data_IF_799786412886
#
_entry.id   IF_799786412886
#
_cell.length_a   1.000
_cell.length_b   1.000
_cell.length_c   1.000
_cell.angle_alpha   90.00
_cell.angle_beta   90.00
_cell.angle_gamma   90.00
#
_symmetry.space_group_name_H-M   'P 1'
#
loop_
_entity.id
_entity.type
_entity.pdbx_description
1 polymer ?
#
# COMPACT_ATOMS: atom_id res chain seq x y z
N UNK A 1 -20.70 11.05 19.37
CA UNK A 1 -20.31 11.04 20.69
C UNK A 1 -20.77 11.84 21.45
N UNK A 2 -21.26 11.94 22.14
CA UNK A 2 -21.86 13.54 23.43
C UNK A 2 -20.60 13.58 24.58
N UNK A 3 -21.24 14.54 25.36
CA UNK A 3 -20.65 15.07 26.50
C UNK A 3 -20.49 13.96 27.62
N UNK A 4 -21.26 12.91 27.75
CA UNK A 4 -21.19 11.98 29.00
C UNK A 4 -20.58 10.58 28.58
N UNK A 5 -20.63 10.38 27.08
CA UNK A 5 -19.71 9.77 26.47
C UNK A 5 -17.65 9.95 26.48
N UNK A 6 -17.89 11.24 25.85
CA UNK A 6 -16.37 11.67 26.51
C UNK A 6 -16.36 11.33 27.96
N UNK A 7 -16.56 11.61 28.78
CA UNK A 7 -16.50 11.76 30.71
C UNK A 7 -16.16 10.18 30.56
N UNK A 8 -16.82 9.36 29.94
CA UNK A 8 -16.71 8.07 30.69
C UNK A 8 -15.23 7.61 29.82
N UNK A 9 -14.86 8.16 28.50
CA UNK A 9 -13.91 7.77 27.98
C UNK A 9 -12.45 8.06 28.58
N UNK A 10 -13.05 9.09 29.26
CA UNK A 10 -11.91 9.69 29.66
C UNK A 10 -11.27 9.11 31.31
N UNK A 11 -12.41 8.48 31.28
CA UNK A 11 -12.48 7.51 33.24
C UNK A 11 -11.67 6.35 32.99
N UNK A 12 -11.95 5.58 31.13
CA UNK A 12 -11.44 4.70 30.99
C UNK A 12 -9.81 5.26 30.92
N UNK A 13 -9.48 6.16 30.54
CA UNK A 13 -7.90 6.81 30.20
C UNK A 13 -7.41 6.65 31.28
N UNK A 14 -8.22 7.64 32.29
CA UNK A 14 -7.65 7.95 33.86
C UNK A 14 -7.38 6.29 34.60
N UNK A 15 -7.95 5.81 34.63
CA UNK A 15 -7.61 4.47 35.08
C UNK A 15 -6.48 3.53 34.61
N UNK A 16 -5.74 4.20 33.51
CA UNK A 16 -4.52 4.00 33.09
C UNK A 16 -3.53 4.50 33.56
N UNK A 17 -3.42 6.25 33.07
CA UNK A 17 -2.60 7.11 33.29
C UNK A 17 -2.92 8.18 34.35
N UNK A 18 -3.69 7.66 35.19
CA UNK A 18 -4.02 8.55 36.84
C UNK A 18 -4.29 10.10 36.28
N UNK A 19 -4.85 10.02 35.14
CA UNK A 19 -4.89 11.70 34.61
C UNK A 19 -6.22 12.36 35.47
N UNK A 20 -6.09 13.71 35.57
CA UNK A 20 -7.07 14.26 36.17
C UNK A 20 -8.04 15.23 35.30
N UNK A 21 -8.76 14.26 35.05
CA UNK A 21 -9.56 15.36 34.21
C UNK A 21 -10.81 16.36 34.29
N UNK A 22 -11.00 17.18 33.75
CA UNK A 22 -11.40 18.55 34.10
C UNK A 22 -12.17 19.31 32.78
N UNK A 23 -13.13 20.15 33.08
CA UNK A 23 -13.79 20.70 31.73
C UNK A 23 -13.22 20.91 30.37
N UNK A 24 -12.10 21.45 30.61
CA UNK A 24 -11.40 21.78 29.42
C UNK A 24 -10.34 20.27 28.41
N UNK A 25 -11.06 19.59 28.88
CA UNK A 25 -10.15 18.14 28.71
C UNK A 25 -11.50 17.72 28.10
N UNK A 26 -12.40 17.81 29.12
CA UNK A 26 -13.89 16.81 28.21
C UNK A 26 -13.94 17.73 27.34
N UNK A 27 -14.05 19.42 27.07
CA UNK A 27 -14.27 20.19 25.71
C UNK A 27 -13.50 19.37 24.63
N UNK A 28 -11.88 19.52 24.72
CA UNK A 28 -10.75 19.59 24.41
C UNK A 28 -11.27 18.15 23.26
N UNK A 29 -11.62 17.00 23.86
CA UNK A 29 -12.02 15.92 23.42
C UNK A 29 -13.15 15.83 22.84
N UNK A 30 -13.94 16.72 23.21
CA UNK A 30 -15.83 16.60 22.82
C UNK A 30 -15.44 16.96 21.54
N UNK A 31 -14.72 18.10 21.03
CA UNK A 31 -14.34 18.92 19.84
C UNK A 31 -13.96 17.66 19.06
N UNK A 32 -12.79 17.25 19.13
CA UNK A 32 -12.33 16.24 18.03
C UNK A 32 -13.13 14.92 17.66
N UNK A 33 -13.84 14.89 18.78
CA UNK A 33 -14.78 13.66 18.92
C UNK A 33 -15.73 13.60 17.47
N UNK A 34 -16.05 14.92 17.71
CA UNK A 34 -17.22 15.44 16.72
C UNK A 34 -16.85 15.68 15.93
N UNK A 35 -15.50 16.06 15.12
CA UNK A 35 -14.21 16.62 13.96
C UNK A 35 -13.91 14.74 13.37
N UNK A 36 -13.85 14.27 14.01
CA UNK A 36 -13.43 12.95 13.33
C UNK A 36 -14.11 11.83 13.69
N UNK A 37 -15.86 12.25 13.66
CA UNK A 37 -17.20 11.50 13.60
C UNK A 37 -16.95 10.44 14.60
N UNK A 38 -16.13 10.27 15.47
CA UNK A 38 -15.84 9.34 16.02
C UNK A 38 -17.11 8.24 17.11
N UNK A 39 -17.28 6.90 16.96
CA UNK A 39 -18.58 6.23 17.93
C UNK A 39 -17.94 6.06 19.07
N UNK A 40 -18.66 5.85 20.42
CA UNK A 40 -18.18 5.90 21.92
C UNK A 40 -17.72 4.47 21.23
N UNK A 41 -18.09 3.07 20.86
CA UNK A 41 -17.45 2.03 20.85
C UNK A 41 -16.31 1.86 20.38
N UNK A 42 -16.49 3.00 18.87
CA UNK A 42 -14.84 2.89 18.28
C UNK A 42 -13.45 3.76 18.95
N UNK A 43 -14.16 4.80 19.93
CA UNK A 43 -13.03 5.79 20.85
C UNK A 43 -13.08 4.33 22.08
N UNK A 44 -13.40 4.30 22.69
CA UNK A 44 -13.21 3.09 23.65
C UNK A 44 -12.31 1.83 23.74
N UNK A 45 -12.58 1.40 22.31
CA UNK A 45 -12.08 -0.09 21.95
C UNK A 45 -10.55 0.72 21.49
N UNK A 46 -10.29 1.83 20.69
CA UNK A 46 -8.87 2.88 20.61
C UNK A 46 -8.37 3.00 21.89
N UNK A 47 -9.03 3.91 22.73
CA UNK A 47 -7.98 3.90 23.92
C UNK A 47 -7.66 2.76 25.01
N UNK A 48 -8.40 1.56 24.74
CA UNK A 48 -8.11 0.76 25.59
C UNK A 48 -6.91 -0.39 24.39
N UNK A 49 -6.83 -0.30 23.20
CA UNK A 49 -6.05 -0.62 22.40
C UNK A 49 -4.66 0.36 22.46
N UNK A 50 -5.06 1.30 23.01
CA UNK A 50 -3.25 2.22 23.37
C UNK A 50 -2.99 1.80 24.29
N UNK A 51 -3.29 1.48 25.52
CA UNK A 51 -2.80 1.13 26.76
C UNK A 51 -2.25 -0.34 26.61
N UNK A 52 -2.89 -1.06 25.80
CA UNK A 52 -2.59 -2.69 25.28
C UNK A 52 -1.47 -2.98 24.80
N UNK A 53 -1.24 -1.95 23.90
CA UNK A 53 0.01 -1.75 22.88
C UNK A 53 1.13 -0.95 22.87
N UNK A 54 0.97 0.11 23.86
CA UNK A 54 2.13 0.98 24.03
C UNK A 54 2.85 -0.06 25.10
N UNK A 55 4.51 0.86 24.90
CA UNK A 55 5.01 -0.23 25.46
C UNK A 55 6.45 1.34 26.24
N UNK A 56 5.50 2.38 26.19
CA UNK A 56 5.96 3.75 27.15
C UNK A 56 5.85 3.90 28.59
N UNK A 57 7.03 3.98 29.42
CA UNK A 57 6.66 4.05 30.60
C UNK A 57 5.50 4.90 31.29
N UNK A 58 5.23 6.04 30.50
CA UNK A 58 4.21 7.05 31.02
C UNK A 58 3.26 7.32 29.56
N UNK A 59 2.32 6.10 29.66
CA UNK A 59 1.20 6.28 28.00
C UNK A 59 0.78 7.15 28.80
N UNK A 60 0.73 8.49 27.85
CA UNK A 60 -0.76 9.31 27.43
C UNK A 60 -1.57 9.14 26.39
N UNK A 61 -2.89 8.46 26.27
CA UNK A 61 -3.42 9.00 24.86
C UNK A 61 -4.10 10.10 25.00
N UNK A 62 -3.65 11.19 24.19
CA UNK A 62 -4.61 11.99 23.32
C UNK A 62 -5.62 11.90 22.55
N UNK A 63 -5.83 12.84 21.96
CA UNK A 63 -7.35 12.86 21.18
C UNK A 63 -7.07 12.29 19.44
N UNK A 64 -5.84 12.71 19.21
CA UNK A 64 -5.24 12.33 17.75
C UNK A 64 -4.64 11.19 17.66
N UNK A 65 -4.41 10.23 18.73
CA UNK A 65 -3.79 8.68 19.01
C UNK A 65 -5.53 8.36 18.35
N UNK A 66 -6.23 8.33 19.04
CA UNK A 66 -7.72 7.80 18.91
C UNK A 66 -8.37 7.98 17.99
N UNK A 67 -7.85 9.39 17.58
CA UNK A 67 -8.45 9.32 15.81
C UNK A 67 -8.04 8.67 14.41
N UNK A 68 -6.19 8.82 15.11
CA UNK A 68 -5.41 7.75 13.90
C UNK A 68 -5.72 6.23 14.11
N UNK A 69 -6.37 5.83 15.49
CA UNK A 69 -6.38 4.33 15.42
C UNK A 69 -7.60 4.00 14.88
N UNK A 70 -8.76 4.81 15.47
CA UNK A 70 -10.33 4.77 14.37
C UNK A 70 -9.96 4.87 13.33
N UNK A 71 -9.43 5.77 12.32
CA UNK A 71 -9.02 5.66 10.73
C UNK A 71 -8.49 4.45 10.55
N UNK A 72 -7.38 3.65 10.95
CA UNK A 72 -6.96 2.75 10.38
C UNK A 72 -7.17 1.55 10.33
N UNK A 73 -8.63 1.15 11.31
CA UNK A 73 -9.18 0.30 11.69
C UNK A 73 -10.47 0.12 10.56
N UNK A 74 -11.07 1.36 10.48
CA UNK A 74 -11.67 1.39 9.30
C UNK A 74 -11.27 1.63 7.72
N UNK A 75 -10.13 2.22 7.67
CA UNK A 75 -9.33 1.61 6.77
C UNK A 75 -9.23 -0.03 6.57
N UNK A 76 -8.81 -0.75 7.70
CA UNK A 76 -8.82 -1.95 7.39
C UNK A 76 -9.83 -2.75 7.21
N UNK A 77 -11.20 -2.67 7.96
CA UNK A 77 -12.68 -2.90 7.67
C UNK A 77 -12.53 -2.97 6.45
N UNK A 78 -12.59 -1.28 5.63
CA UNK A 78 -13.18 -1.34 4.40
C UNK A 78 -12.36 -1.95 3.14
N UNK A 79 -10.99 -2.19 3.71
CA UNK A 79 -10.24 -2.99 2.48
C UNK A 79 -11.15 -4.73 2.71
N UNK A 80 -11.19 -5.22 4.07
CA UNK A 80 -11.41 -6.66 4.03
C UNK A 80 -12.84 -6.52 3.87
N UNK A 81 -13.86 -5.48 3.79
CA UNK A 81 -14.88 -5.87 2.92
C UNK A 81 -14.69 -5.85 1.73
N UNK A 82 -13.88 -5.05 0.77
CA UNK A 82 -13.77 -4.61 -0.27
C UNK A 82 -13.34 -6.00 -0.66
N UNK A 83 -11.95 -6.49 -0.31
CA UNK A 83 -11.69 -7.92 -0.67
C UNK A 83 -12.59 -9.18 -0.75
N UNK A 84 -13.12 -9.41 0.42
CA UNK A 84 -14.76 -10.18 0.28
C UNK A 84 -15.57 -9.76 -0.70
N UNK A 85 -15.67 -8.74 -0.88
CA UNK A 85 -16.27 -9.20 -2.23
C UNK A 85 -15.87 -8.93 -3.38
N UNK A 86 -14.60 -8.83 -3.98
CA UNK A 86 -14.18 -9.17 -5.12
C UNK A 86 -13.60 -11.09 -4.68
N UNK A 87 -13.68 -11.14 -3.54
CA UNK A 87 -13.69 -12.52 -3.82
C UNK A 87 -14.62 -13.88 -3.49
N UNK A 88 -16.17 -12.89 -4.14
CA UNK A 88 -17.08 -13.44 -4.63
C UNK A 88 -17.14 -14.20 -5.59
N UNK A 89 -17.68 -15.06 -6.22
CA UNK A 89 -17.55 -16.53 -7.38
C UNK A 89 -18.61 -15.17 -8.02
N UNK A 90 -17.87 -14.86 -9.37
CA UNK A 90 -19.04 -14.03 -10.75
C UNK A 90 -20.18 -14.81 -10.83
N UNK A 91 -21.23 -14.34 -10.99
CA UNK A 91 -22.56 -14.61 -11.41
C UNK A 91 -22.35 -15.28 -12.57
N UNK A 92 -23.11 -16.59 -12.91
CA UNK A 92 -23.17 -17.07 -14.08
C UNK A 92 -23.47 -16.70 -15.35
N UNK A 93 -23.96 -15.88 -15.14
CA UNK A 93 -24.37 -14.56 -16.65
C UNK A 93 -22.99 -14.32 -16.52
N UNK A 94 -21.95 -13.59 -16.11
CA UNK A 94 -20.89 -12.56 -16.50
C UNK A 94 -19.95 -13.90 -16.46
N UNK A 95 -19.28 -15.03 -16.12
CA UNK A 95 -18.30 -15.90 -16.32
C UNK A 95 -18.92 -16.28 -17.85
N UNK A 96 -20.30 -16.36 -18.24
CA UNK A 96 -20.51 -16.84 -19.62
C UNK A 96 -19.45 -15.88 -20.75
N UNK A 97 -20.36 -14.61 -20.00
CA UNK A 97 -19.71 -13.23 -20.88
C UNK A 97 -18.25 -13.24 -20.91
N UNK A 98 -17.56 -13.19 -19.99
CA UNK A 98 -15.95 -13.22 -19.71
C UNK A 98 -15.39 -14.14 -20.65
N UNK A 99 -16.35 -15.89 -20.65
CA UNK A 99 -16.00 -16.59 -21.25
C UNK A 99 -16.14 -16.31 -23.23
N UNK A 100 -17.06 -15.94 -23.27
CA UNK A 100 -17.17 -15.64 -25.03
C UNK A 100 -16.77 -14.18 -25.30
N UNK A 101 -15.88 -13.36 -24.42
CA UNK A 101 -15.05 -12.22 -24.55
C UNK A 101 -13.78 -12.78 -25.00
N UNK A 102 -13.57 -13.75 -24.01
CA UNK A 102 -12.14 -14.52 -24.14
C UNK A 102 -12.20 -15.05 -25.48
N UNK A 103 -13.37 -15.72 -26.14
CA UNK A 103 -13.38 -17.04 -27.04
C UNK A 103 -13.19 -16.05 -28.53
N UNK A 104 -14.19 -14.82 -28.45
CA UNK A 104 -13.42 -13.94 -29.52
C UNK A 104 -12.71 -12.82 -29.57
N UNK A 105 -12.12 -12.39 -28.69
CA UNK A 105 -10.64 -12.32 -28.58
C UNK A 105 -9.62 -12.55 -28.57
N UNK A 106 -9.38 -13.86 -29.84
CA UNK A 106 -8.55 -14.07 -29.82
C UNK A 106 -7.21 -13.08 -30.47
N UNK A 107 -6.57 -12.51 -29.76
CA UNK A 107 -5.82 -11.46 -29.90
C UNK A 107 -4.63 -12.52 -30.52
N UNK A 108 -4.44 -12.37 -32.09
CA UNK A 108 -3.48 -12.83 -32.68
C UNK A 108 -2.11 -12.48 -31.59
N UNK A 109 -1.56 -13.74 -31.43
CA UNK A 109 0.19 -13.67 -30.79
C UNK A 109 0.51 -13.48 -31.69
N UNK A 110 1.52 -12.53 -32.61
CA UNK A 110 2.55 -12.13 -33.06
C UNK A 110 3.48 -13.10 -32.84
N UNK A 111 4.04 -13.63 -34.03
CA UNK A 111 5.21 -14.35 -33.58
C UNK A 111 6.27 -13.95 -33.02
N UNK A 112 6.42 -14.12 -31.79
CA UNK A 112 7.27 -13.28 -31.12
C UNK A 112 8.46 -13.63 -31.60
N UNK A 113 9.19 -12.58 -32.62
CA UNK A 113 10.65 -12.72 -32.55
C UNK A 113 12.07 -13.29 -31.70
N UNK A 114 12.03 -14.52 -31.81
CA UNK A 114 13.53 -15.09 -31.06
C UNK A 114 14.21 -14.19 -30.09
N UNK A 115 13.95 -13.84 -28.96
CA UNK A 115 14.85 -12.89 -28.04
C UNK A 115 16.49 -12.88 -28.63
N UNK A 116 17.02 -12.47 -29.28
CA UNK A 116 18.55 -12.49 -29.36
C UNK A 116 18.66 -11.78 -28.02
N UNK A 117 19.74 -12.82 -27.13
CA UNK A 117 20.06 -12.62 -26.20
C UNK A 117 21.12 -12.15 -25.98
N UNK A 118 20.57 -10.28 -26.29
CA UNK A 118 21.22 -8.85 -26.20
C UNK A 118 22.80 -8.96 -25.23
N UNK A 119 22.57 -9.74 -24.02
CA UNK A 119 24.13 -10.49 -23.33
C UNK A 119 25.24 -11.34 -24.05
N UNK A 120 24.92 -11.23 -25.23
CA UNK A 120 25.91 -12.38 -26.02
C UNK A 120 27.10 -10.84 -26.67
N UNK A 121 26.84 -9.83 -26.84
CA UNK A 121 27.79 -8.90 -27.19
C UNK A 121 27.95 -8.35 -26.50
N UNK A 122 29.21 -7.07 -26.19
CA UNK A 122 29.24 -6.23 -25.76
C UNK A 122 28.48 -4.76 -25.83
N UNK A 123 27.88 -3.89 -25.33
CA UNK A 123 27.26 -2.97 -25.64
C UNK A 123 27.93 -1.94 -26.47
N UNK A 124 27.66 -1.86 -27.88
CA UNK A 124 27.99 -0.41 -28.32
C UNK A 124 27.62 1.21 -27.73
N UNK A 125 27.16 1.02 -26.72
CA UNK A 125 26.53 2.47 -26.55
C UNK A 125 27.31 2.66 -25.01
N UNK A 126 26.98 1.99 -24.11
CA UNK A 126 27.67 1.92 -22.53
C UNK A 126 28.82 1.00 -22.48
N UNK A 127 29.48 0.81 -23.36
CA UNK A 127 30.83 -0.25 -23.15
C UNK A 127 30.56 -1.58 -22.25
N UNK A 128 29.14 -1.80 -22.10
CA UNK A 128 29.37 -2.70 -20.94
C UNK A 128 29.79 -4.28 -21.66
N UNK A 129 30.53 -4.89 -21.35
CA UNK A 129 30.86 -6.20 -21.74
C UNK A 129 30.13 -7.42 -21.74
N UNK A 130 29.79 -8.39 -22.64
CA UNK A 130 29.36 -9.67 -22.35
C UNK A 130 29.02 -10.34 -21.22
N UNK A 131 27.60 -10.80 -21.11
CA UNK A 131 27.39 -11.38 -19.61
C UNK A 131 26.93 -10.09 -18.74
N UNK A 132 27.66 -8.94 -18.91
CA UNK A 132 26.89 -7.84 -18.24
C UNK A 132 25.78 -7.15 -18.12
N UNK A 133 24.66 -6.53 -17.59
CA UNK A 133 23.68 -5.38 -17.79
C UNK A 133 24.20 -4.19 -18.25
N UNK A 134 23.22 -3.70 -19.39
CA UNK A 134 23.73 -2.29 -19.65
C UNK A 134 23.35 -0.95 -18.06
N UNK A 135 24.26 -0.28 -18.72
CA UNK A 135 23.90 0.99 -17.21
C UNK A 135 23.93 2.24 -17.34
N UNK A 136 23.24 2.78 -16.90
CA UNK A 136 23.55 4.74 -17.23
C UNK A 136 23.97 5.10 -15.59
N UNK A 137 24.74 6.04 -15.96
CA UNK A 137 25.20 7.53 -14.97
C UNK A 137 23.91 8.06 -14.48
N UNK A 138 24.07 7.83 -12.91
CA UNK A 138 22.84 9.00 -12.77
C UNK A 138 23.54 10.01 -11.82
N UNK A 139 22.45 11.23 -11.62
CA UNK A 139 22.95 12.23 -10.92
C UNK A 139 23.48 12.37 -10.04
N UNK A 140 23.81 11.37 -8.97
CA UNK A 140 24.88 10.63 -7.67
C UNK A 140 25.71 9.91 -8.20
N UNK A 141 25.98 9.76 -9.56
CA UNK A 141 27.15 9.44 -9.47
C UNK A 141 27.15 7.34 -9.78
N UNK A 142 25.99 7.07 -9.43
CA UNK A 142 25.97 5.88 -9.09
C UNK A 142 25.57 4.99 -10.57
N UNK A 143 26.41 4.17 -11.05
CA UNK A 143 25.95 3.43 -12.32
C UNK A 143 24.34 2.96 -12.00
N UNK A 144 23.32 3.15 -12.24
CA UNK A 144 21.65 2.65 -12.55
C UNK A 144 21.53 1.40 -13.56
N UNK A 145 21.38 -0.19 -13.54
CA UNK A 145 21.14 -0.66 -14.36
C UNK A 145 19.58 -0.39 -15.03
N UNK A 146 19.89 -0.77 -16.63
CA UNK A 146 19.06 -0.22 -17.63
C UNK A 146 18.60 -1.40 -17.90
N UNK A 147 17.55 -1.46 -19.42
CA UNK A 147 17.31 -2.76 -19.89
C UNK A 147 18.07 -2.08 -21.01
N UNK A 148 18.31 -3.31 -22.31
CA UNK A 148 19.66 -3.37 -22.94
C UNK A 148 19.75 -2.48 -23.61
N UNK A 149 20.55 -1.60 -24.07
CA UNK A 149 20.10 -0.58 -25.65
C UNK A 149 19.89 -0.98 -26.58
N UNK A 150 19.00 -0.22 -27.86
CA UNK A 150 18.61 -0.15 -29.18
C UNK A 150 20.02 -1.28 -29.79
N UNK A 151 20.77 -0.24 -29.55
CA UNK A 151 22.13 -0.67 -30.39
C UNK A 151 22.53 -2.14 -30.03
N UNK A 152 22.58 -2.16 -28.66
CA UNK A 152 23.13 -4.16 -28.01
C UNK A 152 22.35 -4.40 -28.98
N UNK A 153 20.98 -4.93 -28.83
CA UNK A 153 20.01 -5.83 -29.22
C UNK A 153 20.27 -5.79 -31.21
N UNK A 154 20.41 -4.76 -31.45
CA UNK A 154 21.09 -4.57 -33.12
C UNK A 154 22.20 -5.37 -33.54
N UNK A 155 23.30 -4.98 -32.35
CA UNK A 155 24.22 -5.89 -32.87
C UNK A 155 24.54 -7.57 -32.16
N UNK A 156 23.79 -7.73 -31.37
CA UNK A 156 23.14 -9.54 -31.29
C UNK A 156 22.47 -10.10 -32.41
N UNK A 157 21.66 -9.07 -32.65
CA UNK A 157 20.70 -9.56 -34.29
C UNK A 157 21.76 -9.65 -35.41
N UNK A 158 22.67 -8.67 -35.61
CA UNK A 158 23.56 -8.35 -36.72
C UNK A 158 24.88 -9.97 -36.56
N UNK A 159 24.95 -10.04 -35.39
CA UNK A 159 25.96 -11.45 -34.84
C UNK A 159 25.48 -12.77 -35.28
N UNK A 160 23.92 -13.13 -35.10
CA UNK A 160 23.15 -14.19 -35.22
C UNK A 160 22.97 -14.42 -36.60
N UNK A 161 22.74 -13.82 -36.89
CA UNK A 161 22.94 -13.17 -38.68
C UNK A 161 23.97 -14.09 -39.19
N UNK A 162 25.42 -13.85 -38.98
CA UNK A 162 26.60 -13.90 -39.40
C UNK A 162 26.86 -15.42 -39.60
N UNK A 163 27.22 -15.59 -41.03
CA UNK A 163 27.12 -17.39 -41.57
C UNK A 163 28.24 -17.83 -40.55
#
# INVERSE_FOLDING_TARGET
VNENEVIDLLSIAQAFDKRTVGEAEVTAWLDSARRARWTFDEASEAVKDYYAKTTSERPWVMPSHVTHMIRAEREIRHMRATTRELAQPLPPRLVRAVEEVARSTVIPSEPREPRVPALRVDCPHCKAHRGEGCTRPSIRGRAVPVKPHPSRVEAAKNRADAP
#
